data_IF_239475112184
#
_entry.id   IF_239475112184
#
_cell.length_a   1.000
_cell.length_b   1.000
_cell.length_c   1.000
_cell.angle_alpha   90.00
_cell.angle_beta   90.00
_cell.angle_gamma   90.00
#
_symmetry.space_group_name_H-M   'P 1'
#
loop_
_entity.id
_entity.type
_entity.pdbx_description
1 polymer ?
#
# COMPACT_ATOMS: atom_id res chain seq x y z
N UNK A 1 55.33 -1.29 27.66
CA UNK A 1 55.28 -0.94 25.92
C UNK A 1 55.82 -1.97 25.47
N UNK A 2 56.90 -3.07 25.96
CA UNK A 2 57.35 -4.29 25.71
C UNK A 2 56.73 -5.81 25.49
N UNK A 3 55.21 -6.00 25.94
CA UNK A 3 54.45 -6.93 25.49
C UNK A 3 54.09 -6.87 24.09
N UNK A 4 53.27 -5.82 23.58
CA UNK A 4 52.68 -5.49 22.63
C UNK A 4 53.74 -5.14 21.85
N UNK A 5 54.59 -4.94 21.67
CA UNK A 5 55.92 -4.95 20.47
C UNK A 5 56.71 -6.12 20.04
N UNK A 6 56.74 -7.25 21.23
CA UNK A 6 56.80 -8.80 21.34
C UNK A 6 55.73 -9.55 20.25
N UNK A 7 54.41 -8.93 21.02
CA UNK A 7 53.20 -9.43 19.68
C UNK A 7 53.17 -8.74 18.32
N UNK A 8 53.57 -7.64 17.64
CA UNK A 8 53.61 -7.07 16.54
C UNK A 8 55.08 -7.74 16.20
N UNK A 9 56.23 -7.78 16.51
CA UNK A 9 57.16 -8.61 15.63
C UNK A 9 56.57 -10.31 15.54
N UNK A 10 56.14 -10.59 16.07
CA UNK A 10 55.43 -12.30 16.51
C UNK A 10 54.41 -11.67 15.18
N UNK A 11 54.01 -10.99 15.13
CA UNK A 11 52.43 -10.80 14.15
C UNK A 11 53.32 -10.80 12.11
N UNK A 12 54.76 -9.63 12.29
CA UNK A 12 55.61 -9.84 11.37
C UNK A 12 55.87 -10.47 10.82
N UNK A 13 56.58 -11.48 11.69
CA UNK A 13 57.68 -13.18 11.29
C UNK A 13 56.08 -14.21 10.51
N UNK A 14 55.29 -14.24 11.14
CA UNK A 14 53.98 -14.88 10.51
C UNK A 14 53.44 -14.15 9.42
N UNK A 15 53.15 -13.33 8.95
CA UNK A 15 53.14 -12.28 8.20
C UNK A 15 54.31 -12.59 6.83
N UNK A 16 55.23 -12.84 7.46
CA UNK A 16 56.32 -12.54 6.22
C UNK A 16 56.49 -14.19 5.72
N UNK A 17 56.29 -14.93 6.55
CA UNK A 17 56.81 -16.69 6.09
C UNK A 17 55.04 -16.92 5.40
N UNK A 18 53.90 -16.47 5.41
CA UNK A 18 52.57 -16.23 5.11
C UNK A 18 52.61 -15.87 3.57
N UNK A 19 53.67 -14.31 3.42
CA UNK A 19 53.80 -13.76 2.10
C UNK A 19 54.73 -14.66 0.87
N UNK A 20 55.61 -15.05 1.66
CA UNK A 20 56.80 -15.95 0.99
C UNK A 20 56.34 -16.99 0.62
N UNK A 21 55.14 -17.83 1.42
CA UNK A 21 54.98 -18.98 0.78
C UNK A 21 53.81 -18.85 -0.52
N UNK A 22 52.79 -18.05 -0.32
CA UNK A 22 52.01 -17.17 -1.19
C UNK A 22 52.73 -17.33 -2.49
N UNK A 23 53.65 -16.20 -2.46
CA UNK A 23 54.09 -15.63 -3.84
C UNK A 23 55.20 -17.21 -4.36
N UNK A 24 55.48 -17.77 -3.34
CA UNK A 24 56.37 -19.28 -4.14
C UNK A 24 54.84 -20.34 -4.97
N UNK A 25 53.89 -20.22 -4.22
CA UNK A 25 52.21 -20.83 -4.72
C UNK A 25 51.18 -20.03 -5.18
N UNK A 26 51.84 -19.22 -6.05
CA UNK A 26 50.59 -18.41 -6.91
C UNK A 26 49.64 -19.18 -7.68
N UNK A 27 49.88 -19.99 -8.13
CA UNK A 27 48.61 -20.73 -8.33
C UNK A 27 47.56 -21.59 -8.02
N UNK A 28 47.72 -22.01 -6.36
CA UNK A 28 47.22 -22.21 -5.48
C UNK A 28 46.46 -21.40 -4.89
N UNK A 29 47.52 -20.45 -4.63
CA UNK A 29 46.52 -19.30 -3.71
C UNK A 29 45.43 -18.52 -4.88
N UNK A 30 45.59 -18.52 -6.23
CA UNK A 30 44.73 -17.45 -7.21
C UNK A 30 43.63 -18.60 -7.21
N UNK A 31 43.55 -20.10 -7.07
CA UNK A 31 42.82 -21.19 -7.14
C UNK A 31 42.28 -21.14 -5.77
N UNK A 32 42.77 -20.74 -4.41
CA UNK A 32 42.33 -20.73 -3.35
C UNK A 32 41.06 -20.04 -3.37
N UNK A 33 41.61 -18.29 -3.64
CA UNK A 33 40.61 -17.19 -4.06
C UNK A 33 39.97 -17.46 -4.68
N UNK A 34 39.46 -17.93 -5.85
CA UNK A 34 38.67 -18.32 -7.20
C UNK A 34 37.70 -18.98 -6.68
N UNK A 35 38.40 -19.92 -5.51
CA UNK A 35 37.50 -21.24 -4.97
C UNK A 35 36.12 -20.32 -4.11
N UNK A 36 36.84 -19.49 -3.42
CA UNK A 36 36.04 -18.80 -1.88
C UNK A 36 35.15 -17.85 -2.87
N UNK A 37 35.57 -17.11 -4.03
CA UNK A 37 34.92 -16.35 -4.31
C UNK A 37 33.39 -17.19 -5.05
N UNK A 38 34.18 -18.31 -6.05
CA UNK A 38 32.95 -18.83 -6.23
C UNK A 38 31.79 -19.39 -5.07
N UNK A 39 32.45 -19.97 -4.08
CA UNK A 39 31.39 -20.42 -2.58
C UNK A 39 30.63 -19.38 -2.57
N UNK A 40 31.52 -17.64 -1.94
CA UNK A 40 30.52 -16.54 -2.08
C UNK A 40 29.46 -16.57 -2.94
N UNK A 41 29.88 -16.48 -4.34
CA UNK A 41 28.92 -16.54 -5.07
C UNK A 41 27.47 -17.38 -4.89
N UNK A 42 27.29 -18.94 -4.66
CA UNK A 42 26.67 -19.57 -4.14
C UNK A 42 25.43 -19.14 -2.97
N UNK A 43 26.62 -18.71 -2.17
CA UNK A 43 26.29 -18.24 -1.15
C UNK A 43 25.26 -16.88 -1.30
N UNK A 44 25.30 -16.14 -2.08
CA UNK A 44 24.64 -14.54 -2.60
C UNK A 44 23.11 -15.33 -2.64
N UNK A 45 22.60 -16.60 -3.54
CA UNK A 45 21.57 -17.20 -4.05
C UNK A 45 20.65 -17.55 -2.84
N UNK A 46 20.87 -17.33 -1.06
CA UNK A 46 20.55 -17.83 -0.09
C UNK A 46 19.85 -16.60 0.44
N UNK A 47 21.07 -15.44 0.20
CA UNK A 47 20.42 -14.29 0.80
C UNK A 47 19.53 -13.76 0.39
N UNK A 48 18.27 -13.77 1.40
CA UNK A 48 17.08 -12.23 1.07
C UNK A 48 17.52 -10.90 0.70
N UNK A 49 16.69 -10.55 -0.11
CA UNK A 49 16.89 -8.94 -0.44
C UNK A 49 16.04 -8.37 -0.19
N UNK A 50 16.09 -7.34 0.91
CA UNK A 50 15.16 -6.32 1.07
C UNK A 50 15.58 -4.70 0.83
N UNK A 51 14.40 -4.08 0.30
CA UNK A 51 14.58 -3.07 -0.32
C UNK A 51 14.53 -1.72 0.98
N UNK A 52 13.91 -1.98 1.61
CA UNK A 52 13.67 -1.06 3.18
C UNK A 52 13.04 -2.45 4.34
N UNK A 53 13.48 -2.39 4.88
CA UNK A 53 13.24 -3.25 6.17
C UNK A 53 11.98 -2.85 7.09
N UNK A 54 11.16 -3.78 7.00
CA UNK A 54 10.46 -3.15 7.91
C UNK A 54 10.62 -2.67 9.55
N UNK A 55 10.53 -1.54 9.66
CA UNK A 55 10.81 -0.52 10.88
C UNK A 55 9.59 -0.49 11.95
N UNK A 56 10.21 -0.89 12.93
CA UNK A 56 8.93 -0.46 13.88
C UNK A 56 9.33 1.14 14.67
N UNK A 57 7.77 1.62 13.81
CA UNK A 57 8.09 3.08 14.05
C UNK A 57 6.89 3.46 15.11
N UNK A 58 6.19 2.37 16.03
CA UNK A 58 5.68 2.70 16.65
C UNK A 58 4.35 2.42 16.31
N UNK A 59 3.74 2.67 15.04
CA UNK A 59 2.60 3.07 14.57
C UNK A 59 1.75 1.98 14.06
N UNK A 60 0.57 2.17 13.99
CA UNK A 60 -0.44 0.73 13.15
C UNK A 60 -1.47 1.76 12.55
N UNK A 61 -1.69 1.01 11.28
CA UNK A 61 -2.68 1.97 10.35
C UNK A 61 -3.60 0.84 10.44
N UNK A 62 -4.85 0.92 10.82
CA UNK A 62 -6.10 -0.36 10.40
C UNK A 62 -7.14 0.25 9.29
N UNK A 63 -7.25 -0.13 8.26
CA UNK A 63 -8.92 -0.20 7.67
C UNK A 63 -9.62 -0.82 7.30
N UNK A 64 -10.66 -0.97 8.01
CA UNK A 64 -11.72 -2.03 8.16
C UNK A 64 -12.46 -1.46 7.18
N UNK A 65 -13.35 -2.81 6.09
CA UNK A 65 -14.67 -2.01 6.03
C UNK A 65 -15.51 -3.64 5.92
N UNK A 66 -17.05 -2.62 6.39
CA UNK A 66 -18.47 -3.63 6.63
C UNK A 66 -19.03 -4.05 5.37
N UNK A 67 -19.87 -4.88 5.38
CA UNK A 67 -21.07 -4.98 3.99
C UNK A 67 -21.09 -3.61 3.50
N UNK A 68 -21.12 -3.14 2.39
CA UNK A 68 -21.75 -1.88 1.82
C UNK A 68 -23.52 -1.68 2.32
N UNK A 69 -23.84 -0.90 2.68
CA UNK A 69 -24.86 -0.26 2.72
C UNK A 69 -25.12 -0.28 4.40
N UNK A 70 -23.81 -0.78 5.48
CA UNK A 70 -23.70 -0.90 6.82
C UNK A 70 -23.94 0.53 7.34
N UNK A 71 -25.23 0.20 8.52
CA UNK A 71 -25.45 2.16 9.13
C UNK A 71 -24.51 2.35 10.32
N UNK A 72 -23.98 3.41 9.85
CA UNK A 72 -22.94 4.61 10.44
C UNK A 72 -23.01 3.82 12.39
N UNK A 73 -24.25 3.97 12.45
CA UNK A 73 -24.34 3.14 14.28
C UNK A 73 -24.00 2.04 14.44
N UNK A 74 -24.16 0.89 13.37
CA UNK A 74 -23.38 -0.92 13.40
C UNK A 74 -21.83 -0.27 13.44
N UNK A 75 -21.38 -0.12 12.54
CA UNK A 75 -19.88 0.74 12.33
C UNK A 75 -19.32 1.24 13.25
N UNK A 76 -19.70 2.06 14.55
CA UNK A 76 -19.73 2.90 15.33
C UNK A 76 -19.65 1.43 16.17
N UNK A 77 -21.01 0.72 16.74
CA UNK A 77 -20.65 -0.32 17.47
C UNK A 77 -19.03 -1.71 17.58
N UNK A 78 -18.83 -1.62 16.17
CA UNK A 78 -18.17 -2.68 16.02
C UNK A 78 -16.36 -1.65 16.15
N UNK A 79 -16.91 -0.65 15.80
CA UNK A 79 -15.29 -0.05 16.26
C UNK A 79 -15.08 0.38 17.50
N UNK A 80 -16.45 0.78 18.50
CA UNK A 80 -16.05 0.69 20.22
C UNK A 80 -15.78 -0.75 20.70
N UNK A 81 -16.42 -2.03 20.07
CA UNK A 81 -16.02 -3.40 20.48
C UNK A 81 -14.58 -3.47 20.33
N UNK A 82 -14.08 -3.69 19.20
CA UNK A 82 -12.73 -3.85 18.52
C UNK A 82 -11.62 -2.82 19.88
N UNK A 83 -12.14 -1.85 19.55
CA UNK A 83 -11.15 -0.76 20.44
C UNK A 83 -11.14 -1.10 22.14
N UNK A 84 -12.30 -1.24 22.54
CA UNK A 84 -12.48 -2.17 24.09
C UNK A 84 -11.30 -3.09 23.87
N UNK A 85 -11.59 -4.21 22.99
CA UNK A 85 -11.06 -5.46 22.95
C UNK A 85 -9.21 -5.27 22.89
N UNK A 86 -8.49 -4.43 22.43
CA UNK A 86 -7.51 -4.18 21.75
C UNK A 86 -7.00 -2.99 23.23
N UNK A 87 -7.55 -2.11 23.78
CA UNK A 87 -7.03 -1.04 25.00
C UNK A 87 -7.29 -2.70 26.02
N UNK A 88 -7.84 -3.36 26.46
CA UNK A 88 -7.96 -4.01 27.59
C UNK A 88 -6.74 -5.46 27.43
N UNK A 89 -6.37 -5.42 26.05
CA UNK A 89 -5.31 -6.72 25.80
C UNK A 89 -4.22 -5.90 25.69
N UNK A 90 -3.82 -4.50 25.34
CA UNK A 90 -2.54 -4.13 24.90
C UNK A 90 -2.58 -2.46 25.68
N UNK A 91 -3.39 -2.21 25.93
CA UNK A 91 -3.45 -0.68 27.48
C UNK A 91 -2.39 -0.28 27.64
N UNK A 92 -1.19 -1.13 27.96
CA UNK A 92 0.12 -0.65 29.15
C UNK A 92 0.97 -0.38 27.22
N UNK A 93 0.96 -0.85 25.78
CA UNK A 93 1.68 -0.87 24.83
C UNK A 93 1.27 0.29 23.85
N UNK A 94 -0.26 0.96 24.13
CA UNK A 94 -0.90 1.23 23.26
C UNK A 94 -0.99 3.00 24.09
N UNK A 95 -0.45 3.81 23.35
CA UNK A 95 -0.56 5.39 23.59
C UNK A 95 -1.85 6.10 23.26
N UNK A 96 -1.87 5.83 22.34
CA UNK A 96 -3.30 6.55 21.52
C UNK A 96 -4.00 5.39 20.42
N UNK A 97 -5.33 5.02 20.29
CA UNK A 97 -5.67 4.77 19.97
C UNK A 97 -7.35 5.45 19.31
N UNK A 98 -6.76 6.03 17.72
CA UNK A 98 -7.98 6.70 17.23
C UNK A 98 -8.89 5.92 16.54
N UNK A 99 -9.94 6.47 16.20
CA UNK A 99 -10.72 5.86 14.88
C UNK A 99 -11.82 6.27 14.48
N UNK A 100 -11.98 6.32 13.26
CA UNK A 100 -12.89 7.13 12.20
C UNK A 100 -13.74 6.62 12.07
N UNK A 101 -15.11 6.82 11.96
CA UNK A 101 -16.39 5.87 11.40
C UNK A 101 -17.32 6.81 10.28
N UNK A 102 -17.77 6.32 8.97
CA UNK A 102 -18.44 7.59 8.36
C UNK A 102 -18.17 7.89 7.13
N UNK A 103 -18.86 8.75 6.37
CA UNK A 103 -18.53 9.81 5.60
C UNK A 103 -17.94 11.01 5.99
N UNK A 104 -16.81 11.37 5.67
CA UNK A 104 -16.32 13.07 5.86
C UNK A 104 -17.01 13.95 5.09
N UNK A 105 -17.19 14.92 5.62
CA UNK A 105 -17.70 16.32 4.81
C UNK A 105 -17.56 16.40 3.17
N UNK A 106 -17.98 16.70 2.18
CA UNK A 106 -17.70 17.16 1.06
C UNK A 106 -17.00 18.30 0.83
N UNK A 107 -16.73 19.01 1.73
CA UNK A 107 -16.10 19.96 1.69
C UNK A 107 -14.47 19.66 2.27
N UNK A 108 -14.41 18.60 2.62
CA UNK A 108 -13.16 18.28 3.33
C UNK A 108 -12.41 17.63 2.09
N UNK A 109 -11.49 18.27 1.84
CA UNK A 109 -10.38 17.85 0.27
C UNK A 109 -9.88 16.52 0.60
N UNK A 110 -9.01 16.31 2.23
CA UNK A 110 -8.45 15.27 2.47
C UNK A 110 -8.81 14.17 2.63
N UNK A 111 -10.32 14.53 3.23
CA UNK A 111 -11.22 13.18 2.97
C UNK A 111 -11.56 12.73 2.16
N UNK A 112 -11.45 13.49 0.59
CA UNK A 112 -11.51 12.71 -0.29
C UNK A 112 -10.37 11.74 -1.09
N UNK A 113 -9.50 11.88 -0.32
CA UNK A 113 -8.26 11.03 -0.75
C UNK A 113 -8.22 9.80 0.43
N UNK A 114 -8.56 9.21 0.97
CA UNK A 114 -8.55 8.34 1.89
C UNK A 114 -10.29 7.47 1.70
N UNK A 115 -10.53 5.87 1.64
CA UNK A 115 -11.72 6.03 1.70
C UNK A 115 -12.20 6.13 2.45
N UNK A 116 -13.75 6.18 2.57
CA UNK A 116 -15.08 6.99 3.26
C UNK A 116 -16.50 6.55 2.88
N UNK A 117 -17.05 5.83 3.78
CA UNK A 117 -18.33 5.20 3.81
C UNK A 117 -18.93 4.97 4.96
N UNK A 118 -20.20 4.97 5.71
CA UNK A 118 -21.24 4.62 6.51
C UNK A 118 -20.12 3.43 6.91
N UNK A 119 -19.96 2.24 6.00
CA UNK A 119 -19.08 1.35 6.20
C UNK A 119 -17.56 0.94 6.46
N UNK A 120 -17.05 1.68 6.84
CA UNK A 120 -15.75 2.01 6.48
C UNK A 120 -15.50 2.65 7.92
N UNK A 121 -14.63 1.75 8.76
CA UNK A 121 -13.78 2.24 10.02
C UNK A 121 -12.05 2.37 9.45
N UNK A 122 -11.59 3.66 9.69
CA UNK A 122 -10.07 3.65 9.85
C UNK A 122 -9.55 3.89 11.41
N UNK A 123 -8.78 2.95 11.49
CA UNK A 123 -7.63 3.29 13.32
C UNK A 123 -6.31 3.64 12.83
N UNK A 124 -6.11 4.81 13.57
CA UNK A 124 -4.39 5.17 13.82
C UNK A 124 -4.24 4.71 14.81
N UNK A 125 -3.20 3.66 15.20
CA UNK A 125 -2.90 3.14 16.72
C UNK A 125 -1.30 3.78 16.80
N UNK A 126 -1.27 4.62 17.82
CA UNK A 126 0.17 4.84 18.41
C UNK A 126 0.60 3.86 19.48
N UNK A 127 1.62 3.08 19.46
CA UNK A 127 2.17 2.22 20.74
C UNK A 127 3.23 3.14 21.33
N UNK A 128 3.48 2.87 22.53
CA UNK A 128 4.74 2.96 23.23
C UNK A 128 5.63 2.57 22.16
N UNK A 129 7.32 3.41 22.68
CA UNK A 129 8.72 3.00 22.30
C UNK A 129 8.67 1.78 22.29
N UNK A 130 9.89 1.03 21.46
CA UNK A 130 9.74 -0.95 21.30
C UNK A 130 10.60 -1.12 22.49
N UNK A 131 11.33 -0.28 23.22
CA UNK A 131 12.26 -0.80 24.74
C UNK A 131 10.75 -0.49 25.82
N UNK A 132 9.63 -0.13 25.79
CA UNK A 132 9.21 -0.15 27.14
C UNK A 132 7.52 -1.50 26.77
N UNK A 133 7.71 -1.90 25.62
CA UNK A 133 7.00 -3.00 25.51
C UNK A 133 7.60 -3.92 25.20
N UNK A 134 6.71 -5.37 25.50
CA UNK A 134 7.60 -6.76 25.14
C UNK A 134 7.17 -7.49 24.06
N UNK A 135 5.83 -6.79 23.65
CA UNK A 135 5.43 -7.51 22.01
C UNK A 135 6.16 -6.49 20.75
N UNK A 136 6.58 -7.01 20.01
CA UNK A 136 6.74 -6.30 18.46
C UNK A 136 5.70 -6.30 17.81
N UNK A 137 5.91 -4.60 16.93
CA UNK A 137 5.16 -4.43 16.12
C UNK A 137 4.36 -5.31 15.11
N UNK A 138 5.34 -6.44 15.13
CA UNK A 138 4.82 -7.00 13.87
C UNK A 138 3.67 -8.13 14.52
N UNK A 139 4.21 -8.53 16.12
CA UNK A 139 3.37 -9.26 16.59
C UNK A 139 1.95 -8.81 17.08
N UNK A 140 1.64 -7.39 17.34
CA UNK A 140 0.41 -6.74 17.61
C UNK A 140 -0.15 -7.23 16.56
N UNK A 141 0.14 -6.69 14.88
CA UNK A 141 -0.37 -6.30 13.97
C UNK A 141 -0.89 -7.95 13.56
N UNK A 142 -0.54 -9.27 13.56
CA UNK A 142 -0.81 -10.53 13.74
C UNK A 142 -2.08 -10.81 14.48
N UNK A 143 -1.81 -10.78 16.11
CA UNK A 143 -2.95 -10.75 16.32
C UNK A 143 -4.04 -10.17 16.29
N UNK A 144 -3.88 -8.54 16.17
CA UNK A 144 -4.84 -8.13 15.60
C UNK A 144 -5.40 -8.11 14.24
N UNK A 145 -5.05 -8.81 13.04
CA UNK A 145 -5.42 -9.52 12.00
C UNK A 145 -6.04 -10.77 12.18
N UNK A 146 -5.42 -11.64 13.27
CA UNK A 146 -6.47 -12.95 14.12
C UNK A 146 -7.58 -12.51 14.59
N UNK A 147 -7.95 -11.25 15.47
CA UNK A 147 -9.12 -10.72 15.95
C UNK A 147 -9.65 -9.92 14.88
N UNK A 148 -9.19 -9.23 13.52
CA UNK A 148 -10.33 -9.19 12.45
C UNK A 148 -11.03 -10.32 11.44
N UNK A 149 -9.97 -11.39 11.39
CA UNK A 149 -10.59 -12.71 11.03
C UNK A 149 -11.61 -13.38 11.91
N UNK A 150 -11.67 -13.19 13.03
CA UNK A 150 -12.97 -13.51 14.24
C UNK A 150 -13.85 -13.13 13.79
N UNK A 151 -14.18 -11.26 13.05
CA UNK A 151 -15.65 -11.03 12.92
C UNK A 151 -16.19 -11.46 11.81
N UNK A 152 -17.44 -12.20 11.87
CA UNK A 152 -17.90 -12.68 10.42
C UNK A 152 -18.52 -11.33 9.51
N UNK A 153 -18.42 -9.92 10.45
CA UNK A 153 -19.59 -8.91 9.91
C UNK A 153 -18.52 -8.42 9.12
N UNK A 154 -17.04 -8.31 9.21
CA UNK A 154 -15.93 -7.72 8.53
C UNK A 154 -15.97 -8.18 7.04
N UNK A 155 -16.46 -7.90 6.16
CA UNK A 155 -16.35 -8.01 4.62
C UNK A 155 -15.02 -8.11 4.17
N UNK A 156 -13.79 -7.04 4.18
CA UNK A 156 -12.16 -6.81 4.18
C UNK A 156 -12.08 -5.89 5.28
N UNK A 157 -10.64 -6.22 5.60
CA UNK A 157 -10.02 -5.51 6.43
C UNK A 157 -8.23 -5.33 5.82
N UNK A 158 -7.53 -4.56 6.44
CA UNK A 158 -6.30 -3.99 6.32
C UNK A 158 -5.49 -3.31 7.70
N UNK A 159 -4.33 -4.16 7.91
CA UNK A 159 -3.56 -4.04 8.80
C UNK A 159 -2.25 -3.86 8.37
N UNK A 160 -1.77 -2.10 8.15
CA UNK A 160 -0.13 -1.98 7.91
C UNK A 160 0.20 -1.38 9.40
N UNK A 161 2.14 -1.77 9.16
CA UNK A 161 2.78 -1.03 10.09
C UNK A 161 2.89 0.09 9.25
N UNK A 162 3.44 0.98 10.20
CA UNK A 162 3.61 2.65 9.98
C UNK A 162 2.64 3.27 9.91
N UNK A 163 1.55 3.30 10.00
CA UNK A 163 0.60 4.06 10.19
C UNK A 163 -0.09 4.28 8.58
N UNK A 164 -1.51 5.00 8.32
CA UNK A 164 -2.36 4.73 7.14
C UNK A 164 -1.28 5.46 6.10
N UNK A 165 -0.50 6.18 5.76
CA UNK A 165 0.53 6.97 4.90
C UNK A 165 1.29 6.93 4.37
N UNK A 166 1.60 5.73 3.19
CA UNK A 166 2.49 5.31 2.73
C UNK A 166 3.78 5.72 2.67
N UNK A 167 4.33 5.84 3.96
CA UNK A 167 5.44 5.90 4.27
C UNK A 167 6.75 5.39 4.36
N UNK A 168 7.61 5.62 3.87
CA UNK A 168 9.23 4.76 3.26
C UNK A 168 9.20 3.83 5.18
N UNK A 169 8.94 2.56 5.22
CA UNK A 169 8.95 1.56 6.25
C UNK A 169 8.02 0.76 6.53
N UNK A 170 6.75 1.22 5.81
CA UNK A 170 5.77 0.12 6.06
C UNK A 170 6.23 -1.77 5.78
N UNK A 171 4.87 -2.63 5.86
CA UNK A 171 4.97 -3.77 5.17
C UNK A 171 5.35 -3.99 3.91
N UNK A 172 6.64 -4.62 3.50
CA UNK A 172 6.59 -5.01 2.08
C UNK A 172 5.43 -5.70 1.57
N UNK A 173 5.23 -4.58 0.28
CA UNK A 173 3.98 -5.66 -0.43
C UNK A 173 4.03 -5.62 -2.17
N UNK A 174 3.62 -6.97 -2.17
CA UNK A 174 4.07 -7.09 -3.81
C UNK A 174 2.44 -6.46 -4.64
N UNK A 175 2.34 -5.97 -5.66
CA UNK A 175 1.51 -5.93 -6.35
C UNK A 175 1.72 -5.97 -7.52
N UNK A 176 0.53 -6.46 -8.28
CA UNK A 176 0.31 -7.22 -9.43
C UNK A 176 -0.94 -6.25 -10.20
N UNK A 177 -0.56 -5.40 -10.78
CA UNK A 177 -1.58 -4.59 -11.47
C UNK A 177 -2.57 -5.24 -12.46
N UNK A 178 -3.81 -5.78 -12.69
CA UNK A 178 -4.37 -6.14 -13.55
C UNK A 178 -5.23 -5.25 -15.20
N UNK A 179 -4.72 -4.76 -16.30
CA UNK A 179 -5.23 -3.79 -16.86
C UNK A 179 -6.11 -4.58 -17.98
N UNK A 180 -7.35 -3.54 -18.04
CA UNK A 180 -8.05 -4.20 -19.15
C UNK A 180 -9.23 -3.12 -19.45
N UNK A 181 -10.35 -3.24 -20.09
CA UNK A 181 -11.54 -2.48 -20.33
C UNK A 181 -12.50 -3.05 -20.11
N UNK A 182 -12.81 -4.05 -20.06
CA UNK A 182 -13.79 -4.94 -19.46
C UNK A 182 -13.75 -4.97 -17.67
N UNK A 183 -15.11 -4.81 -17.54
CA UNK A 183 -15.01 -4.61 -16.05
C UNK A 183 -15.50 -6.22 -15.11
N UNK A 184 -16.47 -7.34 -15.65
CA UNK A 184 -16.18 -8.46 -15.34
C UNK A 184 -15.21 -9.27 -15.62
N UNK A 185 -14.34 -9.23 -16.47
CA UNK A 185 -12.85 -10.30 -16.90
C UNK A 185 -11.90 -9.60 -15.86
N UNK A 186 -11.74 -7.99 -15.79
CA UNK A 186 -10.71 -7.88 -15.40
C UNK A 186 -11.23 -8.18 -13.58
N UNK A 187 -12.16 -7.96 -12.96
CA UNK A 187 -13.38 -8.75 -11.65
C UNK A 187 -12.79 -10.33 -11.75
N UNK A 188 -12.63 -10.74 -12.54
CA UNK A 188 -13.10 -12.40 -12.58
C UNK A 188 -11.19 -12.91 -12.46
N UNK A 189 -10.80 -11.98 -12.96
CA UNK A 189 -8.92 -12.31 -12.94
C UNK A 189 -8.50 -12.05 -11.64
N UNK A 190 -8.52 -10.69 -11.14
CA UNK A 190 -8.16 -10.00 -10.00
C UNK A 190 -8.61 -10.91 -8.97
N UNK A 191 -10.15 -11.43 -9.01
CA UNK A 191 -10.66 -12.30 -8.02
C UNK A 191 -9.81 -13.82 -7.65
N UNK A 192 -9.22 -14.39 -9.02
CA UNK A 192 -8.59 -15.81 -9.32
C UNK A 192 -7.20 -15.34 -8.90
N UNK A 193 -6.52 -14.22 -9.18
CA UNK A 193 -5.02 -13.71 -8.94
C UNK A 193 -4.99 -13.94 -7.42
N UNK A 194 -5.86 -13.41 -6.72
CA UNK A 194 -6.16 -13.06 -5.25
C UNK A 194 -6.64 -14.34 -4.44
N UNK A 195 -7.23 -15.52 -4.99
CA UNK A 195 -7.24 -16.64 -4.73
C UNK A 195 -5.92 -17.60 -4.82
N UNK A 196 -5.22 -17.06 -5.95
CA UNK A 196 -4.07 -17.84 -6.04
C UNK A 196 -2.69 -17.42 -5.29
N UNK A 197 -2.75 -15.90 -4.97
CA UNK A 197 -1.76 -15.60 -4.47
C UNK A 197 -1.61 -15.58 -2.64
N UNK A 198 -3.17 -16.05 -2.24
CA UNK A 198 -3.36 -16.36 -0.88
C UNK A 198 -2.89 -18.20 -0.37
N UNK A 199 -2.40 -18.75 -1.71
CA UNK A 199 -1.97 -20.28 -1.60
C UNK A 199 -0.30 -20.20 -1.34
N UNK A 200 0.49 -19.16 -1.71
CA UNK A 200 1.89 -18.73 -1.47
C UNK A 200 2.05 -18.37 -0.26
N UNK A 201 3.37 -19.19 0.39
CA UNK A 201 4.16 -19.41 1.83
C UNK A 201 4.74 -17.90 1.58
N UNK A 202 3.96 -16.98 2.90
CA UNK A 202 4.83 -16.09 2.84
C UNK A 202 3.96 -14.55 2.40
N UNK A 203 3.07 -15.37 2.13
CA UNK A 203 1.43 -14.24 1.68
C UNK A 203 0.53 -13.70 2.54
N UNK A 204 0.30 -13.24 3.70
CA UNK A 204 -0.30 -13.14 4.99
C UNK A 204 -1.89 -12.42 4.27
N UNK A 205 -2.15 -11.49 3.39
CA UNK A 205 -3.39 -10.76 3.01
C UNK A 205 -3.28 -10.18 1.69
N UNK A 206 -4.17 -10.80 0.92
CA UNK A 206 -4.38 -10.20 -0.63
C UNK A 206 -5.72 -8.96 -0.45
N UNK A 207 -5.63 -8.12 -0.80
CA UNK A 207 -6.41 -7.00 -1.55
C UNK A 207 -6.72 -6.13 -2.85
N UNK A 208 -7.75 -5.97 -3.24
CA UNK A 208 -8.13 -5.62 -4.48
C UNK A 208 -8.44 -4.33 -4.02
N UNK A 209 -7.59 -3.49 -5.07
CA UNK A 209 -8.30 -2.05 -4.86
C UNK A 209 -9.37 -1.38 -5.47
N UNK A 210 -10.26 -2.32 -6.66
CA UNK A 210 -11.59 -2.04 -6.81
C UNK A 210 -12.45 -2.19 -5.50
N UNK A 211 -13.32 -1.49 -5.53
CA UNK A 211 -14.54 -2.26 -3.97
C UNK A 211 -15.20 -2.31 -4.91
N UNK A 212 -16.22 -3.18 -3.76
CA UNK A 212 -17.47 -3.98 -4.80
C UNK A 212 -18.44 -3.01 -4.80
N UNK A 213 -19.67 -3.36 -6.06
CA UNK A 213 -20.35 -2.11 -6.75
C UNK A 213 -21.25 -1.73 -5.54
N UNK A 214 -21.37 -0.78 -5.27
CA UNK A 214 -22.31 0.06 -4.57
C UNK A 214 -23.82 0.15 -5.44
N UNK A 215 -24.90 0.04 -5.01
CA UNK A 215 -26.27 -0.28 -4.91
C UNK A 215 -26.70 1.21 -4.51
N UNK A 216 -26.72 2.18 -5.62
CA UNK A 216 -27.09 3.54 -5.81
C UNK A 216 -28.77 4.22 -6.64
N UNK A 217 -29.63 4.95 -6.01
CA UNK A 217 -30.40 5.51 -6.23
C UNK A 217 -30.31 6.56 -7.39
N UNK A 218 -30.09 6.32 -8.70
CA UNK A 218 -30.02 6.95 -10.06
C UNK A 218 -31.25 8.00 -10.10
N UNK A 219 -31.85 9.31 -10.92
CA UNK A 219 -33.04 9.69 -11.21
C UNK A 219 -33.05 10.42 -12.31
N UNK A 220 -33.24 9.52 -13.23
CA UNK A 220 -33.25 9.41 -14.79
C UNK A 220 -34.12 10.27 -15.22
N UNK A 221 -33.93 12.00 -15.20
CA UNK A 221 -34.38 13.04 -16.00
C UNK A 221 -34.87 13.12 -16.84
N UNK A 222 -36.29 13.36 -17.66
CA UNK A 222 -36.95 13.03 -19.14
C UNK A 222 -36.52 14.94 -19.44
N UNK A 223 -35.81 15.11 -20.42
CA UNK A 223 -35.25 16.54 -20.68
C UNK A 223 -36.45 17.41 -21.41
N UNK A 224 -37.52 16.63 -22.35
CA UNK A 224 -38.94 17.86 -22.62
C UNK A 224 -39.54 17.16 -21.59
N UNK A 225 -39.45 16.39 -20.87
CA UNK A 225 -40.57 16.67 -19.63
C UNK A 225 -40.10 18.02 -18.51
N UNK A 226 -38.77 18.19 -18.43
CA UNK A 226 -38.01 19.13 -17.55
C UNK A 226 -38.48 20.78 -18.32
N UNK A 227 -38.54 20.90 -19.76
CA UNK A 227 -38.76 21.75 -20.36
C UNK A 227 -39.91 22.49 -20.39
N UNK A 228 -40.94 21.28 -20.84
CA UNK A 228 -42.39 21.48 -20.77
C UNK A 228 -42.74 22.20 -19.81
N UNK A 229 -42.11 21.74 -18.25
CA UNK A 229 -42.32 22.71 -16.91
C UNK A 229 -41.02 23.77 -16.46
N UNK A 230 -40.42 24.42 -17.59
CA UNK A 230 -39.39 25.52 -17.12
C UNK A 230 -38.35 25.37 -16.61
N UNK A 231 -38.45 23.81 -16.72
CA UNK A 231 -37.02 23.46 -15.60
C UNK A 231 -36.07 22.67 -16.52
N UNK A 232 -34.82 23.36 -16.18
CA UNK A 232 -33.54 22.28 -16.93
C UNK A 232 -32.89 21.31 -16.05
N UNK A 233 -31.68 20.43 -16.47
CA UNK A 233 -31.63 19.82 -15.82
C UNK A 233 -30.61 19.87 -14.63
N UNK A 234 -29.88 20.83 -14.85
CA UNK A 234 -28.95 21.73 -13.56
C UNK A 234 -29.83 22.06 -12.19
N UNK A 235 -30.58 22.91 -12.63
CA UNK A 235 -31.51 23.78 -11.98
C UNK A 235 -32.33 22.01 -11.06
N UNK A 236 -32.89 21.01 -11.64
CA UNK A 236 -33.38 20.11 -11.13
C UNK A 236 -32.68 19.24 -10.08
N UNK A 237 -31.47 18.82 -10.70
CA UNK A 237 -30.30 18.14 -9.85
C UNK A 237 -30.02 18.53 -8.77
N UNK A 238 -30.12 20.19 -8.75
CA UNK A 238 -29.30 21.20 -7.85
C UNK A 238 -30.56 20.88 -6.99
N UNK A 239 -31.89 21.27 -6.97
CA UNK A 239 -32.86 21.19 -5.80
C UNK A 239 -33.08 20.16 -5.57
N UNK A 240 -32.55 18.57 -5.94
CA UNK A 240 -32.38 17.38 -5.30
C UNK A 240 -31.58 17.15 -4.57
N UNK A 241 -30.21 18.02 -5.24
CA UNK A 241 -29.48 17.86 -3.91
C UNK A 241 -29.57 18.57 -2.85
N UNK A 242 -29.89 19.87 -2.71
CA UNK A 242 -30.02 20.58 -2.27
C UNK A 242 -31.30 20.04 -0.49
N UNK A 243 -32.02 19.28 -0.97
CA UNK A 243 -33.02 18.25 -0.61
C UNK A 243 -32.85 17.36 0.39
N UNK A 244 -31.99 16.61 -0.39
CA UNK A 244 -31.46 15.48 0.26
C UNK A 244 -30.42 15.17 0.86
N UNK A 245 -28.88 16.45 0.66
CA UNK A 245 -27.80 16.36 1.04
C UNK A 245 -27.75 17.16 1.93
N UNK A 246 -28.08 18.51 2.00
CA UNK A 246 -28.77 19.97 2.44
C UNK A 246 -27.25 20.90 1.37
N UNK A 247 -28.50 22.32 1.67
CA UNK A 247 -27.67 23.42 1.55
C UNK A 247 -26.71 24.07 2.85
N UNK A 248 -25.78 24.96 2.48
CA UNK A 248 -25.24 25.45 3.70
C UNK A 248 -25.92 27.19 3.38
N UNK A 249 -27.33 27.75 4.41
CA UNK A 249 -27.83 28.64 4.13
C UNK A 249 -27.41 29.62 4.51
N UNK A 250 -26.39 29.34 5.88
CA UNK A 250 -25.75 30.73 6.40
C UNK A 250 -24.76 30.32 7.49
N UNK A 251 -23.96 31.12 8.06
CA UNK A 251 -22.95 31.22 9.13
C UNK A 251 -23.91 31.28 10.45
N UNK A 252 -23.55 30.87 11.37
CA UNK A 252 -23.71 31.21 12.98
C UNK A 252 -22.41 31.23 13.55
N UNK A 253 -21.96 32.56 14.23
CA UNK A 253 -21.33 33.08 14.62
C UNK A 253 -21.28 33.37 15.73
N UNK A 254 -20.70 32.48 16.93
CA UNK A 254 -20.64 32.74 18.18
C UNK A 254 -18.89 32.70 18.91
N UNK A 255 -18.52 33.63 19.93
CA UNK A 255 -17.40 33.69 20.39
C UNK A 255 -16.29 33.71 19.56
N UNK A 256 -16.42 34.03 18.24
CA UNK A 256 -15.08 33.73 16.93
C UNK A 256 -15.20 32.86 16.43
N UNK A 257 -15.96 32.32 16.71
CA UNK A 257 -15.96 30.60 16.00
C UNK A 257 -17.64 30.89 14.90
N UNK A 258 -17.29 30.07 13.77
CA UNK A 258 -18.23 29.95 12.61
C UNK A 258 -18.60 28.84 12.71
N UNK A 259 -20.20 28.64 12.68
CA UNK A 259 -20.81 27.40 12.76
C UNK A 259 -21.92 27.06 11.27
N UNK A 260 -21.56 26.35 10.67
CA UNK A 260 -22.60 26.62 9.49
C UNK A 260 -23.98 25.44 9.45
N UNK A 261 -25.10 26.71 9.17
CA UNK A 261 -26.13 26.14 9.37
C UNK A 261 -26.87 25.51 7.75
N UNK A 262 -27.17 24.45 8.21
CA UNK A 262 -27.14 23.60 7.08
C UNK A 262 -28.45 23.12 6.71
N UNK A 263 -29.64 23.22 5.83
CA UNK A 263 -31.06 23.09 5.70
C UNK A 263 -31.06 21.83 4.61
N UNK A 264 -31.45 21.27 5.29
CA UNK A 264 -32.29 19.99 4.47
C UNK A 264 -33.75 19.26 4.65
N UNK A 265 -33.89 18.43 4.28
CA UNK A 265 -35.17 17.65 4.67
C UNK A 265 -35.31 16.63 5.92
N UNK A 266 -35.75 16.58 7.00
CA UNK A 266 -35.72 15.89 7.90
C UNK A 266 -35.63 14.41 7.41
N UNK A 267 -35.08 13.73 8.57
CA UNK A 267 -35.15 12.26 8.37
C UNK A 267 -35.94 11.63 7.30
N UNK A 268 -37.15 11.89 8.25
CA UNK A 268 -38.90 11.53 7.45
C UNK A 268 -38.81 11.08 6.28
N UNK A 269 -38.41 12.51 5.70
CA UNK A 269 -38.98 12.53 4.04
C UNK A 269 -37.89 12.38 3.26
N UNK A 270 -36.58 11.23 3.68
CA UNK A 270 -35.81 11.06 2.56
C UNK A 270 -34.84 9.96 3.15
N UNK A 271 -35.80 8.88 3.46
CA UNK A 271 -35.77 7.22 3.65
C UNK A 271 -35.95 6.46 2.96
N UNK A 272 -37.68 6.65 1.98
CA UNK A 272 -37.75 5.87 0.87
C UNK A 272 -37.26 6.42 -0.56
N UNK A 273 -37.71 5.75 -1.57
CA UNK A 273 -37.77 5.73 -2.64
C UNK A 273 -38.63 6.47 -3.00
N UNK A 274 -40.37 6.28 -2.55
CA UNK A 274 -41.01 6.97 -2.54
C UNK A 274 -40.99 8.36 -2.26
N UNK A 275 -40.11 8.80 -1.33
CA UNK A 275 -39.75 9.94 -0.23
C UNK A 275 -39.16 10.94 -2.09
N UNK A 276 -38.12 10.09 -2.17
CA UNK A 276 -37.60 10.98 -3.08
C UNK A 276 -38.70 11.28 -4.45
N UNK A 277 -39.10 10.55 -5.13
CA UNK A 277 -40.10 10.71 -5.98
C UNK A 277 -41.44 11.76 -5.43
N UNK A 278 -41.54 11.66 -4.44
CA UNK A 278 -42.36 12.62 -4.05
C UNK A 278 -41.84 14.46 -3.70
N UNK A 279 -40.51 14.29 -3.79
CA UNK A 279 -40.09 15.26 -4.00
C UNK A 279 -40.40 16.96 -4.88
N UNK A 280 -40.93 17.82 -4.55
CA UNK A 280 -41.46 18.60 -5.36
C UNK A 280 -40.49 19.71 -5.73
N UNK A 281 -40.23 19.74 -7.08
CA UNK A 281 -39.38 20.93 -7.77
C UNK A 281 -40.09 22.23 -7.71
N UNK A 282 -39.55 23.17 -7.53
CA UNK A 282 -40.25 24.21 -7.91
C UNK A 282 -39.51 24.99 -9.08
N UNK A 283 -40.48 25.00 -10.03
CA UNK A 283 -40.16 25.76 -11.68
C UNK A 283 -39.81 27.12 -11.39
N UNK A 284 -38.53 28.00 -11.91
CA UNK A 284 -38.43 29.38 -11.41
C UNK A 284 -39.16 30.06 -12.55
N UNK A 285 -39.50 29.82 -13.56
CA UNK A 285 -40.54 29.96 -14.69
C UNK A 285 -42.12 29.94 -14.60
N UNK A 286 -42.74 28.94 -14.01
CA UNK A 286 -44.05 28.92 -13.76
C UNK A 286 -44.65 29.06 -12.09
N UNK A 287 -43.48 29.00 -11.15
CA UNK A 287 -43.57 28.74 -9.87
C UNK A 287 -44.42 28.03 -9.31
N UNK A 288 -44.36 26.77 -10.36
CA UNK A 288 -45.39 25.50 -9.68
C UNK A 288 -44.42 24.61 -9.25
N UNK A 289 -44.83 23.64 -8.34
CA UNK A 289 -44.21 22.60 -7.59
C UNK A 289 -44.55 21.19 -8.57
N UNK A 290 -43.71 20.46 -9.24
CA UNK A 290 -43.79 19.67 -9.76
C UNK A 290 -42.69 18.41 -9.42
N UNK A 291 -43.07 17.17 -8.84
CA UNK A 291 -43.12 16.16 -8.46
C UNK A 291 -42.12 15.13 -9.21
N UNK A 292 -41.09 14.95 -8.69
CA UNK A 292 -39.49 14.34 -9.24
C UNK A 292 -40.16 13.06 -10.23
N UNK A 293 -40.64 12.08 -9.49
CA UNK A 293 -41.94 10.89 -10.54
C UNK A 293 -42.40 11.86 -11.62
N UNK A 294 -42.72 12.88 -11.68
CA UNK A 294 -44.02 13.11 -13.02
C UNK A 294 -42.30 13.68 -14.27
N UNK A 295 -41.70 14.50 -13.52
CA UNK A 295 -40.05 14.80 -14.22
C UNK A 295 -39.06 13.36 -14.57
N UNK A 296 -38.94 12.50 -14.12
CA UNK A 296 -38.20 11.13 -14.00
C UNK A 296 -38.47 10.12 -13.77
N UNK A 297 -37.53 9.06 -13.80
CA UNK A 297 -37.84 8.00 -12.72
C UNK A 297 -36.51 7.79 -11.55
N UNK A 298 -37.15 7.28 -10.46
CA UNK A 298 -35.62 6.88 -10.14
C UNK A 298 -35.77 5.25 -10.27
N UNK A 299 -34.34 4.99 -10.57
CA UNK A 299 -33.63 3.90 -11.02
C UNK A 299 -32.54 3.06 -9.68
N UNK A 300 -32.55 1.82 -9.37
CA UNK A 300 -31.60 1.67 -8.36
C UNK A 300 -30.59 0.64 -9.89
N UNK A 301 -29.32 1.24 -9.38
CA UNK A 301 -28.32 0.92 -9.87
C UNK A 301 -26.78 0.28 -9.56
N UNK A 302 -26.07 -0.31 -9.88
CA UNK A 302 -24.60 -0.74 -9.17
C UNK A 302 -23.89 -0.28 -9.98
N UNK A 303 -22.71 0.97 -9.24
CA UNK A 303 -21.99 1.52 -9.17
C UNK A 303 -20.82 1.28 -9.44
N UNK A 304 -19.68 1.11 -9.95
CA UNK A 304 -18.24 1.08 -9.55
C UNK A 304 -17.62 2.44 -8.91
N UNK A 305 -17.39 2.20 -7.21
CA UNK A 305 -17.46 3.28 -6.68
C UNK A 305 -15.79 4.14 -7.27
N UNK A 306 -14.72 3.66 -7.61
CA UNK A 306 -13.32 4.19 -8.23
C UNK A 306 -13.09 3.77 -9.61
N UNK A 307 -12.96 4.02 -10.45
CA UNK A 307 -12.01 4.00 -11.64
C UNK A 307 -10.49 4.23 -11.89
N UNK A 308 -9.83 3.49 -11.22
CA UNK A 308 -8.38 3.73 -11.55
C UNK A 308 -7.67 3.58 -13.10
N UNK A 309 -6.76 4.90 -13.26
CA UNK A 309 -6.31 4.74 -14.51
C UNK A 309 -4.85 4.72 -13.99
N UNK A 310 -3.78 4.13 -14.84
CA UNK A 310 -2.28 4.10 -14.93
C UNK A 310 -1.91 4.14 -16.58
N UNK A 311 -1.46 5.11 -16.60
CA UNK A 311 -1.03 5.52 -18.34
C UNK A 311 -1.94 5.64 -19.05
N UNK A 312 -3.19 5.84 -19.02
CA UNK A 312 -4.26 6.03 -19.70
C UNK A 312 -5.27 5.11 -19.77
N UNK A 313 -4.94 3.84 -19.70
CA UNK A 313 -5.58 2.31 -19.35
C UNK A 313 -6.08 1.97 -18.07
N UNK A 314 -7.21 1.08 -17.96
CA UNK A 314 -7.73 1.12 -16.99
C UNK A 314 -7.44 0.19 -16.00
N UNK A 315 -6.67 0.20 -14.98
CA UNK A 315 -6.48 -0.39 -14.38
C UNK A 315 -6.61 -0.95 -12.77
N UNK A 316 -6.53 -2.51 -12.29
CA UNK A 316 -6.83 -3.17 -10.96
C UNK A 316 -5.75 -3.18 -10.17
N UNK A 317 -5.59 -2.77 -9.29
CA UNK A 317 -4.19 -3.46 -8.37
C UNK A 317 -4.55 -4.57 -7.22
N UNK A 318 -3.56 -5.83 -7.29
CA UNK A 318 -3.44 -7.04 -6.76
C UNK A 318 -2.81 -6.82 -5.68
N UNK A 319 -3.25 -6.28 -4.60
CA UNK A 319 -1.54 -5.63 -2.89
C UNK A 319 -1.55 -7.15 -2.67
N UNK A 320 -0.83 -7.99 -2.35
CA UNK A 320 -0.78 -9.27 -1.43
C UNK A 320 0.34 -8.59 -0.49
N UNK A 321 -0.05 -8.77 0.77
CA UNK A 321 1.14 -8.24 2.04
C UNK A 321 1.99 -9.68 1.98
N UNK A 322 3.33 -9.08 2.24
CA UNK A 322 4.49 -10.08 2.06
C UNK A 322 5.00 -9.66 3.91
N UNK A 323 4.62 -11.38 4.18
CA UNK A 323 5.61 -11.74 5.73
C UNK A 323 7.25 -12.26 5.63
N UNK A 324 7.55 -12.95 3.86
CA UNK A 324 8.55 -13.52 3.90
C UNK A 324 9.30 -12.61 3.10
N UNK A 325 10.12 -12.80 1.92
CA UNK A 325 11.34 -12.18 1.34
C UNK A 325 10.55 -12.04 0.12
N UNK A 326 10.33 -11.09 -0.50
CA UNK A 326 9.55 -10.26 -1.55
C UNK A 326 10.04 -10.76 -2.61
N UNK A 327 11.35 -10.96 -2.98
CA UNK A 327 11.95 -11.83 -4.24
C UNK A 327 11.03 -13.31 -4.46
N UNK A 328 11.17 -14.15 -3.41
CA UNK A 328 10.38 -15.47 -3.79
C UNK A 328 9.10 -15.43 -3.95
N UNK A 329 7.93 -14.66 -3.00
CA UNK A 329 6.79 -14.20 -3.51
C UNK A 329 6.58 -13.71 -4.77
N UNK A 330 7.59 -12.60 -5.24
CA UNK A 330 6.90 -12.41 -6.75
C UNK A 330 7.50 -13.46 -7.55
N UNK A 331 8.50 -14.04 -7.38
CA UNK A 331 8.85 -15.51 -8.23
C UNK A 331 7.85 -16.05 -8.51
N UNK A 332 7.38 -16.76 -7.35
CA UNK A 332 5.78 -18.19 -7.55
C UNK A 332 4.56 -17.10 -7.90
N UNK A 333 4.86 -16.07 -7.47
CA UNK A 333 3.38 -15.39 -8.07
C UNK A 333 3.30 -15.10 -9.88
N UNK A 334 5.07 -15.01 -10.26
CA UNK A 334 4.81 -14.90 -11.82
C UNK A 334 4.68 -16.25 -12.09
N UNK A 335 5.25 -17.32 -11.44
CA UNK A 335 4.89 -18.95 -12.13
C UNK A 335 3.23 -18.66 -11.95
N UNK A 336 2.82 -18.40 -11.42
CA UNK A 336 1.18 -19.02 -11.05
C UNK A 336 0.38 -17.89 -12.09
N UNK A 337 0.99 -16.57 -12.62
CA UNK A 337 0.68 -15.40 -13.72
C UNK A 337 0.47 -16.14 -14.73
N UNK A 338 1.96 -16.99 -15.15
CA UNK A 338 2.32 -17.26 -16.49
C UNK A 338 1.31 -18.49 -17.08
N UNK A 339 0.84 -19.28 -15.91
CA UNK A 339 0.23 -20.38 -15.93
C UNK A 339 -1.29 -20.62 -15.50
N UNK A 340 -1.70 -18.63 -15.75
CA UNK A 340 -3.52 -18.25 -15.92
C UNK A 340 -3.58 -17.97 -17.45
N UNK A 341 -4.83 -18.54 -17.55
CA UNK A 341 -5.49 -18.43 -19.31
C UNK A 341 -5.90 -16.75 -19.26
N UNK A 342 -5.06 -15.87 -19.49
CA UNK A 342 -5.70 -14.63 -19.83
C UNK A 342 -5.99 -14.41 -20.81
N UNK A 343 -7.48 -13.73 -20.56
CA UNK A 343 -8.64 -13.31 -21.95
C UNK A 343 -7.92 -12.31 -22.96
N UNK A 344 -7.92 -12.04 -24.17
CA UNK A 344 -7.51 -11.26 -25.03
C UNK A 344 -7.84 -9.67 -24.44
N UNK A 345 -6.72 -9.20 -24.53
CA UNK A 345 -6.73 -7.50 -24.15
C UNK A 345 -6.51 -7.33 -22.49
N UNK A 346 -6.49 -8.35 -21.75
CA UNK A 346 -6.10 -8.18 -20.21
C UNK A 346 -4.31 -8.42 -20.00
N UNK A 347 -3.80 -7.57 -19.28
CA UNK A 347 -2.45 -8.09 -19.04
C UNK A 347 -2.45 -8.12 -17.55
N UNK A 348 -1.34 -8.76 -16.70
CA UNK A 348 -1.10 -8.57 -15.84
C UNK A 348 0.61 -8.29 -15.47
N UNK A 349 1.06 -7.29 -14.79
CA UNK A 349 2.10 -6.73 -14.06
C UNK A 349 3.14 -6.95 -12.68
N UNK A 350 3.79 -7.34 -12.64
CA UNK A 350 4.57 -6.87 -11.34
C UNK A 350 4.38 -5.36 -11.20
N UNK A 351 4.47 -4.71 -10.12
CA UNK A 351 4.25 -3.07 -9.46
C UNK A 351 4.79 -2.73 -8.39
N UNK A 352 4.93 -1.65 -8.08
CA UNK A 352 4.88 -1.30 -6.45
C UNK A 352 6.16 -1.64 -5.92
N UNK A 353 6.34 -1.76 -4.74
CA UNK A 353 7.64 -2.01 -4.18
C UNK A 353 8.61 -2.64 -4.86
N UNK A 354 8.37 -3.39 -5.64
CA UNK A 354 9.24 -4.67 -6.31
C UNK A 354 9.78 -3.84 -7.49
N UNK A 355 9.08 -3.05 -7.96
CA UNK A 355 9.84 -2.75 -9.40
C UNK A 355 10.45 -1.61 -9.53
N UNK A 356 10.25 -0.43 -8.10
CA UNK A 356 11.10 0.26 -7.65
C UNK A 356 12.42 -0.07 -6.79
N UNK A 357 12.15 -1.84 -6.38
CA UNK A 357 13.60 -2.11 -5.98
C UNK A 357 14.95 -2.11 -7.34
N UNK A 358 13.69 -2.83 -8.39
CA UNK A 358 14.24 -3.37 -9.62
C UNK A 358 14.91 -2.28 -10.41
N UNK A 359 14.12 -1.00 -10.77
CA UNK A 359 14.88 0.21 -10.95
C UNK A 359 16.31 0.62 -10.51
N UNK A 360 16.35 0.34 -8.54
CA UNK A 360 16.71 1.01 -8.15
C UNK A 360 17.73 0.66 -8.19
N UNK A 361 17.84 -0.86 -7.75
CA UNK A 361 19.56 -1.88 -8.01
C UNK A 361 20.15 -1.57 -9.60
N UNK A 362 19.47 -1.30 -10.55
CA UNK A 362 19.61 -1.60 -11.80
C UNK A 362 20.58 0.36 -11.97
N UNK A 363 20.03 1.07 -11.41
CA UNK A 363 20.63 2.18 -11.37
C UNK A 363 21.84 2.23 -10.88
N UNK A 364 21.95 1.76 -9.23
CA UNK A 364 22.85 1.19 -8.43
C UNK A 364 24.04 0.74 -9.57
N UNK A 365 23.55 -0.55 -9.92
CA UNK A 365 24.44 -1.07 -10.89
C UNK A 365 25.09 -0.50 -12.06
N UNK A 366 24.62 0.55 -12.56
CA UNK A 366 24.81 1.43 -13.64
C UNK A 366 26.05 2.62 -12.67
N UNK A 367 25.89 3.14 -11.45
CA UNK A 367 26.20 4.08 -10.92
C UNK A 367 27.56 3.11 -10.36
N UNK A 368 27.61 1.74 -9.97
CA UNK A 368 28.48 1.42 -9.41
C UNK A 368 29.90 0.86 -10.79
N UNK A 369 29.76 0.21 -11.69
CA UNK A 369 30.31 0.55 -12.84
C UNK A 369 30.97 2.04 -12.87
N UNK A 370 30.04 2.90 -13.38
CA UNK A 370 31.28 4.34 -13.24
C UNK A 370 31.99 4.63 -12.73
N UNK A 371 31.39 4.21 -11.03
CA UNK A 371 32.46 4.30 -9.67
C UNK A 371 33.32 4.24 -10.34
N UNK A 372 33.72 2.70 -10.53
CA UNK A 372 34.69 1.61 -11.06
C UNK A 372 35.60 2.25 -11.99
N UNK A 373 35.42 2.48 -12.95
CA UNK A 373 35.73 3.76 -14.01
C UNK A 373 36.78 4.69 -13.86
N UNK A 374 35.60 5.48 -13.20
CA UNK A 374 36.49 6.62 -12.25
C UNK A 374 37.71 6.30 -11.66
N UNK A 375 37.33 5.59 -10.67
CA UNK A 375 38.80 5.00 -9.66
C UNK A 375 39.87 4.62 -10.36
N UNK A 376 39.24 3.69 -11.47
CA UNK A 376 40.61 3.44 -12.28
C UNK A 376 41.71 4.56 -12.87
N UNK A 377 40.72 5.59 -13.51
CA UNK A 377 41.38 6.90 -14.16
C UNK A 377 42.11 7.44 -13.16
N UNK A 378 41.60 7.84 -11.94
CA UNK A 378 42.51 8.67 -10.69
C UNK A 378 43.00 7.87 -10.56
N UNK A 379 43.60 6.68 -10.56
CA UNK A 379 44.68 5.63 -9.93
C UNK A 379 45.38 5.44 -11.19
N UNK A 380 45.00 5.71 -12.28
CA UNK A 380 45.80 5.48 -13.77
C UNK A 380 46.69 6.93 -13.86
N UNK A 381 46.08 7.95 -13.46
CA UNK A 381 46.79 9.26 -13.68
C UNK A 381 47.35 9.48 -12.13
N UNK A 382 47.52 9.26 -11.16
CA UNK A 382 48.14 9.22 -10.05
C UNK A 382 49.50 8.03 -9.88
N UNK A 383 49.40 7.18 -10.77
CA UNK A 383 50.07 5.90 -10.77
C UNK A 383 51.11 6.11 -11.94
N UNK A 384 50.66 7.20 -12.99
CA UNK A 384 51.34 6.89 -14.32
C UNK A 384 51.35 5.87 -15.08
N UNK A 385 50.67 4.50 -14.76
CA UNK A 385 50.73 3.61 -15.12
C UNK A 385 49.71 3.15 -15.35
N UNK A 386 49.14 2.08 -15.68
CA UNK A 386 47.83 1.57 -16.44
C UNK A 386 47.43 0.50 -15.64
N UNK A 387 48.64 -0.27 -15.71
CA UNK A 387 48.78 -1.95 -15.16
C UNK A 387 48.67 -1.96 -13.55
N UNK A 388 49.17 -0.87 -13.02
CA UNK A 388 49.36 -1.00 -11.81
C UNK A 388 47.65 -0.79 -10.88
N UNK A 389 46.59 0.21 -11.56
CA UNK A 389 45.66 0.31 -11.11
C UNK A 389 44.43 -1.30 -11.37
N UNK A 390 44.46 -1.49 -12.69
CA UNK A 390 43.89 -2.97 -13.39
C UNK A 390 44.65 -3.86 -11.75
N UNK A 391 46.06 -3.85 -11.44
CA UNK A 391 46.36 -5.08 -10.60
C UNK A 391 45.49 -4.81 -8.89
N UNK A 392 45.14 -3.33 -9.18
CA UNK A 392 44.59 -3.29 -7.75
C UNK A 392 42.93 -3.84 -7.73
N UNK A 393 42.89 -3.11 -8.96
CA UNK A 393 40.98 -3.16 -8.52
C UNK A 393 40.79 -4.87 -9.14
N UNK A 394 41.31 -5.87 -9.32
CA UNK A 394 41.63 -7.44 -9.02
C UNK A 394 40.96 -7.78 -7.37
N UNK A 395 41.54 -6.75 -6.51
CA UNK A 395 41.00 -6.97 -5.41
C UNK A 395 39.89 -6.98 -4.87
N UNK A 396 38.72 -6.25 -5.24
CA UNK A 396 37.47 -5.48 -5.65
C UNK A 396 36.74 -7.11 -5.31
N UNK A 397 36.75 -7.96 -6.37
CA UNK A 397 36.04 -9.28 -6.61
C UNK A 397 35.73 -9.53 -4.93
N UNK A 398 37.26 -9.95 -4.21
CA UNK A 398 37.71 -10.63 -3.09
C UNK A 398 37.03 -9.90 -2.00
N UNK A 399 37.08 -8.20 -2.04
CA UNK A 399 35.87 -7.88 -0.91
C UNK A 399 34.71 -8.01 -0.78
N UNK A 400 34.38 -8.20 -2.10
CA UNK A 400 32.60 -8.76 -2.40
C UNK A 400 32.07 -9.97 -1.54
N UNK A 401 33.08 -11.13 -1.78
CA UNK A 401 33.28 -12.40 -0.80
C UNK A 401 33.26 -12.46 0.65
N UNK A 402 34.37 -11.30 1.00
CA UNK A 402 34.19 -11.42 2.63
C UNK A 402 32.77 -10.82 2.71
N UNK A 403 32.07 -10.06 2.02
CA UNK A 403 30.97 -9.05 2.51
C UNK A 403 29.81 -10.29 2.34
N UNK A 404 29.70 -11.06 1.23
CA UNK A 404 28.97 -12.28 1.28
C UNK A 404 28.42 -13.46 2.25
N UNK A 405 29.91 -13.55 2.42
CA UNK A 405 30.37 -14.18 3.41
C UNK A 405 29.62 -14.20 5.01
N UNK A 406 29.69 -12.91 5.03
CA UNK A 406 29.96 -12.53 6.22
C UNK A 406 28.02 -12.31 6.37
N UNK A 407 27.44 -11.95 5.47
CA UNK A 407 26.01 -11.34 5.52
C UNK A 407 25.62 -13.07 5.41
N UNK A 408 25.62 -13.77 4.81
CA UNK A 408 25.58 -15.45 4.80
C UNK A 408 25.25 -16.01 5.93
N UNK A 409 26.37 -15.42 7.11
CA UNK A 409 26.75 -15.75 8.44
C UNK A 409 25.93 -15.72 9.64
N UNK A 410 25.31 -14.15 9.53
CA UNK A 410 24.17 -13.60 10.27
C UNK A 410 23.28 -13.75 9.95
#
# INVERSE_FOLDING_TARGET
>A
YKPIERQLDNLDEWYKKRINWAVHNRVKVILGCLALFGLSLLAAGSIGTEFFPAQDNSRIGINVQLPIGTRTEHSKRIAAELTEKWMNRYGDAMEVCNYRVGQADEDNTFASMSDNGSHIIAYNISLVNPDQRTLTLEQICDEMRQDLKAYPEIARFQVQMGGGGGGMGGQSTADFEVYGYDFDETDRISQELKTKLLTIDGVGEVNISRQDYKPEYQVDFDREKLALHGLNLSTASMYLRNRVNGATATYYREDGDEYDVKVRFAPEYRTSIEDLENIKIISPTTGQGVRIKDLGKVVERDAPPTIERKDRERVVTVSAVVTGTLGDVVADANAIIDEMELPMGITVQVSGTYEDQQESFADLGMLGVLIVILVFIVMAAQFESMTYPFIIMFSIPFAFSGILLALAAT
#
